data_IF_268641213581
#
_entry.id   IF_268641213581
#
_cell.length_a   1.000
_cell.length_b   1.000
_cell.length_c   1.000
_cell.angle_alpha   90.00
_cell.angle_beta   90.00
_cell.angle_gamma   90.00
#
_symmetry.space_group_name_H-M   'P 1'
#
loop_
_entity.id
_entity.type
_entity.pdbx_description
1 polymer ?
#
# COMPACT_ATOMS: atom_id res chain seq x y z
N UNK A 1 0.21 -9.90 -52.68
CA UNK A 1 -0.59 -10.35 -51.91
C UNK A 1 -0.09 -10.30 -50.41
N UNK A 2 -0.73 -9.08 -49.44
CA UNK A 2 -1.07 -9.43 -48.10
C UNK A 2 -1.86 -10.03 -47.49
N UNK A 3 -1.96 -10.54 -46.50
CA UNK A 3 -3.31 -11.23 -45.52
C UNK A 3 -3.01 -10.43 -44.52
N UNK A 4 -3.91 -9.68 -44.52
CA UNK A 4 -4.56 -9.20 -43.16
C UNK A 4 -5.18 -9.90 -42.17
N UNK A 5 -4.71 -10.24 -40.67
CA UNK A 5 -5.12 -11.43 -39.75
C UNK A 5 -5.69 -10.45 -38.91
N UNK A 6 -6.89 -9.71 -38.47
CA UNK A 6 -7.60 -9.29 -38.11
C UNK A 6 -8.07 -10.23 -36.46
N UNK A 7 -7.33 -10.15 -35.60
CA UNK A 7 -7.56 -10.75 -34.39
C UNK A 7 -8.98 -10.29 -33.82
N UNK A 8 -10.30 -10.83 -33.83
CA UNK A 8 -11.02 -10.49 -33.30
C UNK A 8 -11.30 -10.81 -31.80
N UNK A 9 -11.59 -9.98 -31.10
CA UNK A 9 -11.44 -9.77 -29.82
C UNK A 9 -12.56 -10.43 -29.14
N UNK A 10 -12.09 -11.26 -28.35
CA UNK A 10 -13.31 -12.39 -27.99
C UNK A 10 -13.96 -11.73 -26.63
N UNK A 11 -15.57 -11.58 -27.13
CA UNK A 11 -16.51 -10.55 -26.93
C UNK A 11 -16.70 -11.37 -25.17
N UNK A 12 -16.76 -11.29 -23.92
CA UNK A 12 -16.98 -11.54 -22.88
C UNK A 12 -18.32 -12.69 -22.77
N UNK A 13 -18.10 -13.62 -22.33
CA UNK A 13 -19.51 -14.94 -22.29
C UNK A 13 -20.39 -14.22 -21.44
N UNK A 14 -21.64 -14.20 -21.62
CA UNK A 14 -22.66 -13.69 -21.11
C UNK A 14 -22.34 -14.36 -19.38
N UNK A 15 -21.80 -15.41 -19.20
CA UNK A 15 -21.13 -15.90 -17.88
C UNK A 15 -20.47 -14.59 -16.87
N UNK A 16 -19.41 -14.17 -18.23
CA UNK A 16 -18.25 -13.51 -17.19
C UNK A 16 -19.22 -11.87 -16.88
N UNK A 17 -20.42 -11.52 -17.74
CA UNK A 17 -21.24 -10.34 -17.45
C UNK A 17 -21.68 -11.01 -16.17
N UNK A 18 -22.57 -11.49 -15.79
CA UNK A 18 -23.12 -12.41 -14.95
C UNK A 18 -22.02 -12.20 -13.69
N UNK A 19 -21.25 -12.69 -13.70
CA UNK A 19 -19.97 -12.72 -12.56
C UNK A 19 -19.52 -11.26 -12.52
N UNK A 20 -19.13 -10.39 -13.20
CA UNK A 20 -18.89 -8.53 -13.00
C UNK A 20 -20.08 -8.48 -11.92
N UNK A 21 -21.30 -8.71 -12.08
CA UNK A 21 -22.82 -7.70 -12.04
C UNK A 21 -22.87 -8.20 -10.65
N UNK A 22 -22.78 -9.55 -10.44
CA UNK A 22 -22.97 -10.09 -8.94
C UNK A 22 -21.46 -9.38 -7.78
N UNK A 23 -20.63 -9.28 -8.56
CA UNK A 23 -19.34 -8.90 -7.95
C UNK A 23 -19.79 -7.61 -7.45
N UNK A 24 -20.62 -6.59 -8.34
CA UNK A 24 -21.04 -4.68 -8.24
C UNK A 24 -21.85 -5.12 -7.85
N UNK A 25 -22.67 -5.81 -7.54
CA UNK A 25 -23.75 -5.29 -7.24
C UNK A 25 -24.40 -4.56 -5.59
N UNK A 26 -25.06 -3.40 -5.81
CA UNK A 26 -25.27 -2.58 -4.53
C UNK A 26 -25.62 -2.78 -3.62
N UNK A 27 -25.42 -2.75 -2.41
CA UNK A 27 -26.35 -3.20 -1.31
C UNK A 27 -28.00 -2.73 -1.55
N UNK A 28 -29.34 -3.56 -1.15
CA UNK A 28 -30.49 -3.32 -1.23
C UNK A 28 -31.03 -1.78 -0.32
N UNK A 29 -30.24 -1.30 0.46
CA UNK A 29 -30.71 -0.13 1.18
C UNK A 29 -29.16 0.91 1.77
N UNK A 30 -29.46 1.97 1.79
CA UNK A 30 -27.96 2.95 2.08
C UNK A 30 -27.36 2.37 3.11
N UNK A 31 -26.01 2.23 3.14
CA UNK A 31 -25.30 1.58 4.15
C UNK A 31 -24.82 2.92 4.73
N UNK A 32 -25.00 2.84 6.37
CA UNK A 32 -24.52 4.41 6.89
C UNK A 32 -23.29 3.54 8.04
N UNK A 33 -22.87 4.21 8.69
CA UNK A 33 -22.01 4.45 10.04
C UNK A 33 -22.51 3.63 11.37
N UNK A 34 -24.44 3.93 11.37
CA UNK A 34 -25.19 3.30 12.33
C UNK A 34 -25.66 1.78 12.00
N UNK A 35 -25.86 1.47 10.86
CA UNK A 35 -26.44 -0.03 10.13
C UNK A 35 -24.93 -0.72 9.21
N UNK A 36 -23.70 -0.19 9.12
CA UNK A 36 -22.96 -0.88 8.81
C UNK A 36 -21.60 -1.15 10.11
N UNK A 37 -21.18 -1.99 9.81
CA UNK A 37 -19.90 -2.38 10.24
C UNK A 37 -18.81 -3.40 9.89
N UNK A 38 -17.14 -3.27 9.32
CA UNK A 38 -16.27 -4.29 9.12
C UNK A 38 -15.83 -5.09 10.22
N UNK A 39 -15.84 -6.33 10.37
CA UNK A 39 -15.36 -7.33 11.16
C UNK A 39 -14.24 -7.86 9.89
N UNK A 40 -12.93 -7.64 10.88
CA UNK A 40 -11.94 -8.50 10.21
C UNK A 40 -11.56 -9.85 11.51
N UNK A 41 -11.64 -10.89 11.08
CA UNK A 41 -10.80 -11.80 11.56
C UNK A 41 -9.39 -12.51 10.95
N UNK A 42 -8.51 -11.61 11.76
CA UNK A 42 -6.91 -12.48 11.93
C UNK A 42 -6.48 -13.87 11.39
N UNK A 43 -7.11 -14.43 12.38
CA UNK A 43 -7.18 -15.91 12.03
C UNK A 43 -7.99 -16.46 10.82
N UNK A 44 -8.86 -16.21 10.64
CA UNK A 44 -9.41 -16.25 9.59
C UNK A 44 -8.79 -15.61 8.23
N UNK A 45 -8.38 -14.77 8.14
CA UNK A 45 -7.83 -13.98 7.14
C UNK A 45 -9.36 -13.48 6.18
N UNK A 46 -10.21 -12.55 6.74
CA UNK A 46 -11.55 -12.63 6.36
C UNK A 46 -11.79 -11.33 6.71
N UNK A 47 -12.62 -10.65 5.82
CA UNK A 47 -13.18 -9.39 6.21
C UNK A 47 -14.73 -10.23 5.71
N UNK A 48 -15.80 -9.14 6.95
CA UNK A 48 -17.10 -9.14 6.72
C UNK A 48 -17.71 -8.16 6.63
N UNK A 49 -18.73 -7.49 5.60
CA UNK A 49 -19.33 -6.52 5.86
C UNK A 49 -20.48 -6.43 6.17
N UNK A 50 -21.40 -6.55 7.28
CA UNK A 50 -22.19 -6.78 8.39
C UNK A 50 -22.86 -5.60 8.65
N UNK A 51 -24.22 -5.60 7.82
CA UNK A 51 -25.22 -4.60 8.10
C UNK A 51 -26.20 -5.16 9.27
N UNK A 52 -26.82 -4.56 10.03
CA UNK A 52 -27.79 -5.18 10.43
C UNK A 52 -27.38 -6.54 11.61
N UNK A 53 -27.95 -7.65 11.24
CA UNK A 53 -27.69 -8.57 11.69
C UNK A 53 -27.40 -9.54 10.02
N UNK A 54 -27.50 -8.69 8.77
CA UNK A 54 -27.09 -9.93 7.45
C UNK A 54 -25.62 -9.81 7.01
N UNK A 55 -24.89 -10.53 6.72
CA UNK A 55 -23.45 -10.76 6.11
C UNK A 55 -23.67 -10.29 4.77
N UNK A 56 -23.49 -9.01 4.47
CA UNK A 56 -23.72 -8.37 2.74
C UNK A 56 -22.72 -8.91 1.83
N UNK A 57 -21.28 -9.23 2.50
CA UNK A 57 -19.90 -9.46 1.45
C UNK A 57 -19.22 -10.38 2.68
N UNK A 58 -18.31 -11.00 2.17
CA UNK A 58 -17.55 -12.12 2.92
C UNK A 58 -16.10 -12.22 1.67
N UNK A 59 -15.12 -11.46 2.31
CA UNK A 59 -13.90 -11.13 1.56
C UNK A 59 -12.65 -11.97 2.39
N UNK A 60 -11.94 -12.67 1.41
CA UNK A 60 -10.31 -12.76 1.80
C UNK A 60 -9.61 -11.43 2.09
N UNK A 61 -8.90 -11.67 2.76
CA UNK A 61 -7.71 -10.38 3.10
C UNK A 61 -6.36 -10.67 3.40
N UNK A 62 -5.27 -10.50 3.28
CA UNK A 62 -4.12 -10.71 3.87
C UNK A 62 -3.90 -9.52 4.86
N UNK A 63 -3.34 -9.97 6.12
CA UNK A 63 -2.76 -9.77 6.88
C UNK A 63 -1.41 -9.64 7.27
N UNK A 64 -1.40 -9.20 8.64
CA UNK A 64 0.50 -8.91 8.96
C UNK A 64 0.89 -10.53 9.34
N UNK A 65 2.28 -10.22 9.55
CA UNK A 65 2.86 -11.40 9.24
C UNK A 65 3.15 -12.03 10.77
N UNK A 66 2.78 -11.21 11.74
CA UNK A 66 3.02 -11.43 13.31
C UNK A 66 4.22 -11.50 13.56
N UNK A 67 5.54 -11.13 12.69
CA UNK A 67 7.15 -11.10 12.94
C UNK A 67 7.66 -10.09 13.50
N UNK A 68 8.76 -10.21 14.08
CA UNK A 68 9.65 -9.23 14.67
C UNK A 68 10.52 -9.14 13.44
N UNK A 69 10.88 -8.23 13.03
CA UNK A 69 12.11 -7.64 11.92
C UNK A 69 13.15 -6.62 12.88
N UNK A 70 14.38 -7.31 12.50
CA UNK A 70 15.35 -5.98 13.42
C UNK A 70 16.55 -6.02 12.25
N UNK A 71 16.86 -4.56 12.01
CA UNK A 71 18.37 -4.35 11.36
C UNK A 71 18.75 -3.12 11.75
N UNK A 72 20.10 -3.13 11.60
CA UNK A 72 21.17 -2.16 12.25
C UNK A 72 20.59 -1.42 13.33
N UNK A 73 20.38 -1.91 14.63
CA UNK A 73 20.14 -1.73 15.79
C UNK A 73 18.63 -1.15 16.03
N UNK A 74 18.00 -1.05 15.19
CA UNK A 74 16.58 -1.20 15.33
C UNK A 74 15.60 -2.29 14.95
N UNK A 75 14.28 -2.27 16.41
CA UNK A 75 13.39 -3.28 15.64
C UNK A 75 12.05 -2.99 15.72
N UNK A 76 11.42 -3.71 14.72
CA UNK A 76 10.21 -3.63 14.40
C UNK A 76 8.99 -4.48 14.44
N UNK A 77 8.25 -4.72 15.00
CA UNK A 77 7.02 -5.48 15.43
C UNK A 77 5.93 -5.86 14.34
N UNK A 78 5.72 -6.59 13.39
CA UNK A 78 4.49 -6.57 12.08
C UNK A 78 3.63 -6.92 13.14
N UNK A 79 2.27 -6.56 13.45
CA UNK A 79 0.81 -7.00 13.48
C UNK A 79 -0.13 -6.22 13.03
N UNK A 80 -1.35 -6.59 12.82
CA UNK A 80 -2.62 -6.04 12.35
C UNK A 80 -3.16 -5.35 13.77
N UNK A 81 -3.73 -4.57 13.94
CA UNK A 81 -4.17 -4.06 15.56
C UNK A 81 -5.04 -4.80 15.55
N UNK A 82 -5.88 -5.18 17.06
CA UNK A 82 -6.64 -5.75 17.14
C UNK A 82 -7.48 -4.38 18.27
N UNK A 83 -9.08 -4.87 18.19
CA UNK A 83 -9.52 -4.09 18.40
C UNK A 83 -10.60 -3.09 17.72
N UNK A 84 -11.83 -1.83 17.99
CA UNK A 84 -12.86 -1.29 17.49
C UNK A 84 -11.89 -0.03 16.45
N UNK A 85 -11.41 0.05 15.23
CA UNK A 85 -11.07 1.31 14.74
C UNK A 85 -11.96 1.90 13.88
N UNK A 86 -11.80 2.89 13.18
CA UNK A 86 -12.77 3.66 12.53
C UNK A 86 -12.26 4.22 10.86
N UNK A 87 -13.30 4.13 10.00
CA UNK A 87 -12.85 4.25 8.57
C UNK A 87 -12.42 5.98 8.66
N UNK A 88 -11.62 6.54 8.77
CA UNK A 88 -11.43 7.98 8.88
C UNK A 88 -11.21 8.81 7.47
N UNK A 89 -11.23 8.00 6.30
CA UNK A 89 -11.20 8.85 5.58
C UNK A 89 -10.98 7.57 4.00
N UNK A 90 -11.18 8.00 2.67
CA UNK A 90 -11.07 7.33 1.73
C UNK A 90 -9.72 8.56 0.69
N UNK A 91 -9.23 7.36 -0.01
CA UNK A 91 -8.41 8.04 -1.60
C UNK A 91 -8.32 7.06 -2.46
N UNK A 92 -8.52 7.25 -3.37
CA UNK A 92 -8.04 7.45 -5.07
C UNK A 92 -6.78 7.46 -5.46
N UNK A 93 -6.19 6.24 -5.50
CA UNK A 93 -4.93 6.59 -6.29
C UNK A 93 -3.54 6.82 -5.22
N UNK A 94 -3.88 5.89 -4.42
CA UNK A 94 -3.16 6.36 -3.06
C UNK A 94 -1.73 6.13 -3.05
N UNK A 95 -0.68 7.27 -3.04
CA UNK A 95 0.93 7.16 -3.10
C UNK A 95 1.03 6.84 -1.80
N UNK A 96 1.96 5.54 -1.64
CA UNK A 96 2.44 5.30 -0.13
C UNK A 96 3.96 6.12 0.27
N UNK A 97 3.68 6.79 1.41
CA UNK A 97 4.98 6.90 2.49
C UNK A 97 5.55 5.93 3.10
N UNK A 98 6.83 4.76 2.41
CA UNK A 98 7.09 3.93 3.14
C UNK A 98 8.16 4.22 4.46
N UNK A 99 7.25 3.62 5.52
CA UNK A 99 8.04 3.83 7.23
C UNK A 99 9.56 3.28 6.41
N UNK A 100 10.37 3.59 7.73
CA UNK A 100 11.81 3.18 7.59
C UNK A 100 11.93 1.71 7.62
N UNK A 101 11.23 0.84 8.30
CA UNK A 101 11.34 -0.71 7.92
C UNK A 101 11.25 -1.11 6.73
N UNK A 102 10.71 -0.55 5.27
CA UNK A 102 10.72 -0.78 4.57
C UNK A 102 12.16 -0.80 3.99
N UNK A 103 13.10 0.34 4.05
CA UNK A 103 14.39 0.71 3.48
C UNK A 103 15.20 -0.77 4.08
N UNK A 104 15.11 -0.77 5.37
CA UNK A 104 15.96 -1.60 6.66
C UNK A 104 15.38 -3.24 6.04
N UNK A 105 14.60 -3.63 5.70
CA UNK A 105 14.37 -4.86 4.71
C UNK A 105 15.02 -4.98 3.42
N UNK A 106 15.11 -3.99 2.15
CA UNK A 106 15.46 -3.43 1.17
C UNK A 106 16.94 -3.43 1.34
N UNK A 107 17.32 -2.77 2.48
CA UNK A 107 18.65 -2.72 3.05
C UNK A 107 19.51 -3.94 3.25
N UNK A 108 18.43 -5.16 4.17
CA UNK A 108 18.99 -6.51 4.78
C UNK A 108 18.85 -7.02 3.45
N UNK A 109 17.79 -7.27 2.76
CA UNK A 109 17.62 -7.84 1.64
C UNK A 109 19.25 -8.04 0.28
N UNK A 110 19.54 -6.67 0.56
CA UNK A 110 21.05 -6.72 -0.89
C UNK A 110 21.85 -6.42 -0.19
N UNK A 111 21.99 -6.73 1.13
CA UNK A 111 23.39 -6.10 2.17
C UNK A 111 24.11 -4.91 1.70
N UNK A 112 23.39 -3.77 1.73
CA UNK A 112 23.38 -2.57 1.71
C UNK A 112 23.69 -1.88 3.79
N UNK A 113 24.66 -0.97 3.78
CA UNK A 113 24.24 0.07 4.63
C UNK A 113 22.74 0.91 4.91
N UNK A 114 22.47 1.35 6.31
CA UNK A 114 21.40 1.58 5.76
C UNK A 114 21.78 3.38 6.88
N UNK A 115 21.35 4.45 6.08
CA UNK A 115 21.48 6.03 6.67
C UNK A 115 20.36 6.72 6.65
N UNK A 116 19.97 7.01 7.32
CA UNK A 116 18.81 8.28 7.53
C UNK A 116 19.84 9.45 6.71
N UNK A 117 18.88 10.10 5.67
CA UNK A 117 19.18 11.23 4.53
C UNK A 117 19.68 12.29 5.21
N UNK A 118 20.41 12.97 5.77
CA UNK A 118 20.85 14.12 6.06
C UNK A 118 21.67 15.26 4.75
N UNK A 119 20.62 16.29 4.61
CA UNK A 119 21.12 17.29 3.57
C UNK A 119 22.69 17.40 3.50
N UNK A 120 23.37 17.58 2.66
CA UNK A 120 24.58 17.73 2.21
C UNK A 120 25.36 16.20 2.56
N UNK A 121 24.76 15.07 2.85
CA UNK A 121 25.80 13.93 3.23
C UNK A 121 26.87 13.83 2.16
N UNK A 122 27.86 13.38 2.04
CA UNK A 122 29.18 13.00 1.51
C UNK A 122 29.05 11.98 0.83
N UNK A 123 29.72 12.09 -0.50
CA UNK A 123 29.52 10.36 -1.06
C UNK A 123 31.22 10.02 -1.13
N UNK A 124 31.52 9.33 -1.75
CA UNK A 124 32.85 8.91 -2.04
C UNK A 124 33.66 9.29 -2.82
N UNK A 125 32.85 10.01 -4.08
CA UNK A 125 33.32 10.49 -5.01
C UNK A 125 33.61 12.02 -4.83
N UNK A 126 33.25 12.62 -3.45
CA UNK A 126 33.36 14.04 -3.11
C UNK A 126 31.78 14.29 -3.65
N UNK A 127 31.17 13.61 -4.21
CA UNK A 127 29.64 14.87 -4.40
C UNK A 127 28.99 14.70 -3.06
N UNK A 128 27.58 15.76 -3.01
CA UNK A 128 27.01 15.37 -1.84
C UNK A 128 25.47 15.51 -2.45
N UNK A 129 24.71 14.38 -1.08
CA UNK A 129 23.33 14.27 -1.56
C UNK A 129 23.17 15.68 -0.90
N UNK A 130 21.93 16.27 -1.57
CA UNK A 130 21.33 17.79 -1.12
C UNK A 130 19.85 17.67 -1.55
N UNK A 131 19.14 18.75 -0.63
CA UNK A 131 17.68 18.35 -1.18
C UNK A 131 17.20 19.96 -1.46
N UNK A 132 16.75 19.92 -2.65
CA UNK A 132 15.61 21.37 -3.22
C UNK A 132 14.51 21.14 -3.58
N UNK A 133 13.56 22.10 -3.19
CA UNK A 133 12.46 21.83 -3.78
C UNK A 133 11.41 20.54 -3.47
N UNK A 134 11.87 19.95 -2.00
CA UNK A 134 11.34 18.52 -1.88
C UNK A 134 11.53 17.11 -2.58
N UNK A 135 12.72 17.78 -3.81
CA UNK A 135 14.04 17.05 -4.36
C UNK A 135 15.26 16.22 -3.90
N UNK A 136 15.38 14.87 -3.83
CA UNK A 136 16.66 14.95 -3.43
C UNK A 136 17.73 14.78 -4.84
N UNK A 137 18.94 15.42 -4.78
CA UNK A 137 19.64 15.12 -5.87
C UNK A 137 21.21 15.36 -5.37
N UNK A 138 21.82 15.13 -6.78
CA UNK A 138 23.28 15.27 -6.40
C UNK A 138 23.86 16.74 -6.86
N UNK A 139 25.11 16.67 -6.02
CA UNK A 139 25.68 18.23 -6.40
C UNK A 139 27.07 17.82 -6.03
N UNK A 140 28.09 18.18 -7.56
CA UNK A 140 29.25 17.80 -7.38
C UNK A 140 29.89 18.29 -6.56
N UNK A 141 31.31 18.22 -6.18
CA UNK A 141 32.30 19.06 -5.64
C UNK A 141 32.77 20.16 -6.37
N UNK A 142 32.72 21.76 -5.76
CA UNK A 142 33.29 22.79 -7.14
C UNK A 142 31.39 23.16 -7.81
N UNK A 143 30.76 22.28 -7.82
CA UNK A 143 30.07 22.87 -9.19
C UNK A 143 28.31 23.35 -8.39
N UNK A 144 28.03 23.88 -9.26
CA UNK A 144 26.40 24.57 -8.26
C UNK A 144 25.44 23.86 -9.41
N UNK A 145 25.48 22.98 -9.95
CA UNK A 145 24.89 22.27 -10.78
C UNK A 145 23.90 21.31 -9.76
N UNK A 146 22.97 21.06 -9.76
CA UNK A 146 21.78 20.20 -8.83
C UNK A 146 21.05 19.24 -10.10
N UNK A 147 21.57 17.76 -10.31
CA UNK A 147 21.23 16.58 -10.68
C UNK A 147 19.80 15.95 -9.86
N UNK A 148 18.35 16.09 -9.91
CA UNK A 148 17.72 15.84 -9.73
C UNK A 148 17.86 13.67 -9.65
N UNK A 149 17.35 13.22 -8.56
CA UNK A 149 17.14 11.66 -8.42
C UNK A 149 15.97 11.63 -8.79
N UNK A 150 15.75 10.25 -9.76
CA UNK A 150 14.54 9.72 -9.62
C UNK A 150 13.86 9.61 -8.32
N UNK A 151 12.52 10.15 -8.28
CA UNK A 151 11.66 9.68 -7.22
C UNK A 151 10.78 8.53 -6.74
N UNK A 152 10.77 7.72 -7.71
CA UNK A 152 10.27 6.51 -7.52
C UNK A 152 11.70 4.90 -7.34
N UNK A 153 12.84 5.32 -7.49
CA UNK A 153 13.61 4.16 -7.11
C UNK A 153 14.25 4.64 -5.36
N UNK A 154 15.07 3.60 -5.13
CA UNK A 154 15.70 3.64 -3.68
C UNK A 154 17.12 4.69 -4.20
N UNK A 155 17.01 5.72 -3.46
CA UNK A 155 18.71 6.53 -3.29
C UNK A 155 20.02 5.04 -2.64
N UNK A 156 20.60 4.89 -3.72
CA UNK A 156 21.64 4.16 -3.14
C UNK A 156 22.95 4.32 -3.84
N UNK A 157 24.04 4.46 -2.80
CA UNK A 157 25.50 5.36 -3.01
C UNK A 157 26.33 4.36 -2.74
N UNK A 158 27.30 4.21 -2.57
CA UNK A 158 28.37 3.49 -1.43
C UNK A 158 28.77 2.84 -0.88
N UNK A 159 27.37 1.75 -1.31
CA UNK A 159 26.87 0.47 -0.45
C UNK A 159 25.84 0.81 0.35
N UNK A 160 25.48 2.02 0.37
CA UNK A 160 24.81 2.37 1.66
C UNK A 160 23.03 2.72 0.86
N UNK A 161 22.03 2.43 1.55
CA UNK A 161 20.53 2.28 1.52
C UNK A 161 20.26 4.00 1.69
N UNK A 162 19.93 5.21 1.57
CA UNK A 162 19.57 6.04 2.11
C UNK A 162 17.98 6.37 2.33
N UNK A 163 17.45 6.60 3.29
CA UNK A 163 16.37 6.92 3.54
C UNK A 163 15.84 8.36 3.45
N UNK A 164 15.09 9.05 2.40
CA UNK A 164 14.46 10.07 2.15
C UNK A 164 13.88 10.80 3.26
N UNK A 165 13.93 12.00 3.67
CA UNK A 165 13.04 12.55 5.07
C UNK A 165 11.87 12.36 4.23
N UNK A 166 10.60 12.37 5.17
CA UNK A 166 8.99 12.07 4.58
C UNK A 166 8.49 13.78 4.08
N UNK A 167 9.12 14.44 4.25
CA UNK A 167 9.04 16.03 2.95
C UNK A 167 9.66 15.84 2.09
N UNK A 168 9.99 14.09 1.29
CA UNK A 168 10.63 14.59 -0.01
C UNK A 168 9.80 13.79 -0.96
N UNK A 169 9.73 14.21 -2.57
CA UNK A 169 9.06 13.15 -3.31
C UNK A 169 9.74 12.20 -2.86
N UNK A 170 10.66 11.89 -3.37
CA UNK A 170 11.85 10.20 -3.34
C UNK A 170 10.93 9.47 -1.88
N UNK A 171 10.35 10.04 -1.02
CA UNK A 171 9.85 8.88 0.04
C UNK A 171 8.50 8.65 -0.60
N UNK A 172 7.96 9.01 -1.71
CA UNK A 172 6.59 8.70 -2.08
C UNK A 172 6.66 6.78 -3.09
N UNK A 173 6.20 6.38 -2.76
CA UNK A 173 5.67 5.02 -3.77
C UNK A 173 4.73 4.74 -4.40
N UNK A 174 4.68 4.84 -5.56
CA UNK A 174 2.86 4.82 -6.69
C UNK A 174 2.87 3.42 -6.92
N UNK A 175 1.41 2.87 -6.96
CA UNK A 175 1.17 1.48 -7.23
C UNK A 175 1.17 0.46 -6.48
N UNK A 176 2.09 0.69 -5.00
CA UNK A 176 1.74 -0.18 -4.14
C UNK A 176 0.78 -0.65 -2.87
N UNK A 177 -0.16 0.19 -3.13
CA UNK A 177 -1.27 0.17 -2.12
C UNK A 177 -2.93 0.28 -2.90
N UNK A 178 -2.52 -0.27 -4.31
CA UNK A 178 -3.66 -0.35 -5.48
C UNK A 178 -4.60 0.82 -5.44
N UNK A 179 -5.68 0.67 -6.35
CA UNK A 179 -6.62 2.14 -6.89
C UNK A 179 -6.94 2.72 -4.95
N UNK A 180 -7.25 2.06 -4.49
CA UNK A 180 -8.46 2.62 -3.43
C UNK A 180 -7.56 2.02 -1.99
N UNK A 181 -7.52 3.10 -1.18
CA UNK A 181 -7.23 3.16 0.38
C UNK A 181 -8.29 4.01 1.31
N UNK A 182 -8.68 2.87 2.28
CA UNK A 182 -9.27 3.61 3.36
C UNK A 182 -8.46 3.09 4.51
N UNK A 183 -8.80 4.83 5.18
CA UNK A 183 -7.23 5.08 6.67
C UNK A 183 -8.45 4.61 7.59
N UNK A 184 -7.53 4.18 8.49
CA UNK A 184 -8.06 3.54 9.63
C UNK A 184 -7.56 3.82 10.82
N UNK A 185 -6.47 5.31 10.42
CA UNK A 185 -5.52 5.66 11.84
C UNK A 185 -4.43 5.07 11.87
N UNK A 186 -2.81 6.04 12.73
CA UNK A 186 -2.00 5.27 12.86
C UNK A 186 -1.08 4.53 12.08
N UNK A 187 -1.56 4.86 10.35
CA UNK A 187 -0.57 4.72 9.49
C UNK A 187 -1.28 3.21 9.06
N UNK A 188 -2.32 2.60 9.67
CA UNK A 188 -2.90 1.45 9.29
C UNK A 188 -4.32 1.41 8.05
N UNK A 189 -4.53 1.01 7.10
CA UNK A 189 -5.34 0.91 5.96
C UNK A 189 -5.74 -0.62 6.07
N UNK A 190 -7.06 -0.29 5.30
CA UNK A 190 -7.48 -0.90 4.14
C UNK A 190 -6.98 -0.67 2.77
N UNK A 191 -6.35 -1.31 1.72
CA UNK A 191 -6.00 -1.18 0.64
C UNK A 191 -5.60 -2.26 -0.26
N UNK A 192 -5.36 -1.93 -2.13
CA UNK A 192 -5.40 -3.07 -2.50
C UNK A 192 -4.12 -3.39 -2.54
N UNK A 193 -3.62 -4.32 -3.67
CA UNK A 193 -2.53 -4.87 -4.20
C UNK A 193 -2.37 -4.87 -5.49
N UNK A 194 -1.34 -5.05 -6.30
CA UNK A 194 -0.57 -5.62 -7.45
C UNK A 194 -0.28 -7.02 -7.32
N UNK A 195 0.02 -7.62 -6.37
CA UNK A 195 0.43 -8.88 -5.69
C UNK A 195 -1.39 -9.41 -5.31
N UNK A 196 -2.30 -10.28 -6.25
CA UNK A 196 -3.55 -10.49 -5.82
C UNK A 196 -2.97 -11.83 -5.21
N UNK A 197 -1.24 -13.20 -5.22
CA UNK A 197 -1.25 -13.89 -5.00
C UNK A 197 -1.43 -13.88 -3.25
N UNK A 198 -0.91 -12.70 -2.82
CA UNK A 198 -0.63 -12.64 -1.31
C UNK A 198 -2.25 -12.73 -0.94
N UNK A 199 -3.40 -12.67 -1.19
CA UNK A 199 -4.99 -12.36 -0.81
C UNK A 199 -5.12 -13.58 0.06
N UNK A 200 -5.66 -13.71 1.52
CA UNK A 200 -5.48 -14.95 1.72
C UNK A 200 -4.58 -15.37 3.04
N UNK A 201 -3.15 -14.67 3.02
CA UNK A 201 -2.07 -14.62 3.99
C UNK A 201 -1.78 -13.78 5.14
N UNK A 202 -1.11 -14.53 5.47
CA UNK A 202 0.06 -13.71 6.56
C UNK A 202 1.45 -12.83 5.93
N UNK A 203 0.78 -11.57 5.41
CA UNK A 203 2.08 -10.80 3.95
C UNK A 203 2.11 -9.66 4.19
N UNK A 204 1.28 -9.15 5.50
CA UNK A 204 1.61 -7.99 5.84
C UNK A 204 2.22 -7.42 6.69
N UNK A 205 2.72 -5.77 6.85
CA UNK A 205 3.13 -5.15 7.92
C UNK A 205 2.27 -4.85 8.92
N UNK A 206 1.12 -4.85 8.71
CA UNK A 206 -0.01 -4.45 9.77
C UNK A 206 -1.27 -4.00 9.01
N UNK A 207 -0.87 -3.54 7.98
CA UNK A 207 -2.21 -3.24 6.69
C UNK A 207 -3.27 -4.55 6.60
N UNK A 208 -4.27 -4.28 6.35
CA UNK A 208 -5.35 -5.18 6.19
C UNK A 208 -5.17 -4.73 4.41
N UNK A 209 -5.29 -6.38 3.54
CA UNK A 209 -4.98 -6.21 1.94
C UNK A 209 -6.12 -6.79 1.77
N UNK A 210 -6.23 -6.35 0.25
CA UNK A 210 -8.08 -7.12 -0.24
C UNK A 210 -7.38 -7.02 -1.83
N UNK A 211 -8.45 -7.62 -2.27
CA UNK A 211 -8.45 -8.32 -3.92
C UNK A 211 -9.00 -6.69 -4.17
N UNK A 212 -8.98 -6.10 -5.78
CA UNK A 212 -9.05 -5.03 -5.99
C UNK A 212 -10.95 -4.80 -6.24
N UNK A 213 -11.49 -5.79 -6.48
CA UNK A 213 -12.85 -5.65 -6.99
C UNK A 213 -13.29 -5.58 -5.34
N UNK A 214 -13.19 -6.34 -4.73
CA UNK A 214 -13.98 -6.12 -3.29
C UNK A 214 -13.45 -5.06 -2.45
N UNK A 215 -12.41 -4.81 -2.80
CA UNK A 215 -11.80 -3.51 -1.97
C UNK A 215 -12.14 -2.17 -3.13
N UNK A 216 -12.77 -2.21 -4.25
CA UNK A 216 -13.77 -0.95 -5.00
C UNK A 216 -15.20 -1.30 -4.50
N UNK A 217 -15.54 -2.33 -4.35
CA UNK A 217 -17.27 -2.53 -3.58
C UNK A 217 -16.93 -1.67 -2.12
N UNK A 218 -16.54 -2.05 -1.02
CA UNK A 218 -16.23 -1.75 -0.30
C UNK A 218 -16.10 -0.17 -0.29
N UNK A 219 -15.02 0.30 -0.96
CA UNK A 219 -15.05 2.10 -1.29
C UNK A 219 -16.20 2.81 -1.86
N UNK A 220 -16.50 1.75 -2.50
CA UNK A 220 -18.14 3.17 -3.03
C UNK A 220 -19.03 2.79 -1.95
N UNK A 221 -19.27 1.67 -1.49
CA UNK A 221 -20.68 1.57 -0.58
C UNK A 221 -20.41 1.69 1.06
N UNK A 222 -19.29 1.36 1.58
CA UNK A 222 -18.89 1.29 3.23
C UNK A 222 -18.60 2.96 3.38
N UNK A 223 -19.38 3.23 4.29
CA UNK A 223 -19.04 4.99 3.93
C UNK A 223 -17.91 4.79 5.13
N UNK A 224 -17.42 6.89 4.93
CA UNK A 224 -16.30 7.10 6.24
C UNK A 224 -17.34 7.45 7.78
N UNK A 225 -16.39 6.72 8.87
CA UNK A 225 -17.08 6.91 9.96
C UNK A 225 -17.65 5.10 10.28
N UNK A 226 -17.81 4.45 9.62
CA UNK A 226 -17.92 3.39 9.93
C UNK A 226 -17.02 2.46 10.99
N UNK A 227 -17.27 1.73 11.17
CA UNK A 227 -16.62 0.69 12.20
C UNK A 227 -16.21 -0.26 11.96
N UNK A 228 -14.57 -0.82 11.66
CA UNK A 228 -13.84 -1.48 12.04
C UNK A 228 -13.39 -2.67 12.81
N UNK A 229 -13.69 -3.77 13.21
CA UNK A 229 -13.71 -4.48 14.28
C UNK A 229 -12.89 -5.76 14.07
N UNK A 230 -11.60 -5.59 14.33
CA UNK A 230 -10.55 -6.05 14.33
C UNK A 230 -10.23 -7.32 15.35
N UNK A 231 -10.18 -8.73 15.20
CA UNK A 231 -10.27 -9.89 15.96
C UNK A 231 -9.06 -10.93 15.90
#
# INVERSE_FOLDING_TARGET
MMSDSATKGKVPTDSAFKAIALVMSAPAFLLTPRNVRLEVSVARRQLLVIAQDDTLRRVPVAVATSRAFSYAGQQWQFATPRGRLVILGKRTDPTWRPPDWHYAEVAKRHGLKLKRLASGARLADGSRLVIRDSVVGVMKLGDTAFLALPTDEHIVFDSTLFIPPTTTLNRHLHNELGAYALDLGDGYMLHGTWDTTTIGSDSTHGCIRLGDDDLAWVFTYVPVGVAVIIR
#
